data_IF_935801953113
#
_entry.id   IF_935801953113
#
_cell.length_a   1.000
_cell.length_b   1.000
_cell.length_c   1.000
_cell.angle_alpha   90.00
_cell.angle_beta   90.00
_cell.angle_gamma   90.00
#
_symmetry.space_group_name_H-M   'P 1'
#
loop_
_entity.id
_entity.type
_entity.pdbx_description
1 polymer ?
#
# COMPACT_ATOMS: atom_id res chain seq x y z
N UNK A 1 -21.53 14.39 20.26
CA UNK A 1 -21.61 13.83 18.62
C UNK A 1 -20.66 12.67 18.59
N UNK A 2 -20.69 11.21 19.05
CA UNK A 2 -19.71 10.76 18.21
C UNK A 2 -19.30 10.57 16.59
N UNK A 3 -18.15 11.02 16.28
CA UNK A 3 -18.14 11.21 14.79
C UNK A 3 -18.06 9.87 13.61
N UNK A 4 -19.18 10.04 13.08
CA UNK A 4 -19.46 8.67 12.22
C UNK A 4 -18.57 8.11 11.66
N UNK A 5 -17.78 7.41 11.97
CA UNK A 5 -16.60 6.60 11.16
C UNK A 5 -17.18 5.76 10.62
N UNK A 6 -16.60 5.34 9.10
CA UNK A 6 -17.39 4.18 8.23
C UNK A 6 -15.85 3.33 7.85
N UNK A 7 -15.79 2.57 8.60
CA UNK A 7 -14.72 1.19 8.44
C UNK A 7 -14.60 1.17 6.92
N UNK A 8 -13.67 1.69 6.17
CA UNK A 8 -13.04 1.14 4.52
C UNK A 8 -12.74 0.11 4.50
N UNK A 9 -11.43 -0.38 5.26
CA UNK A 9 -10.91 -1.66 5.15
C UNK A 9 -9.68 -1.69 6.79
N UNK A 10 -9.67 -2.65 7.07
CA UNK A 10 -9.28 -3.27 7.87
C UNK A 10 -8.49 -5.12 7.75
N UNK A 11 -7.04 -4.44 7.98
CA UNK A 11 -6.26 -5.65 7.65
C UNK A 11 -5.22 -6.18 9.26
N UNK A 12 -5.66 -7.09 9.78
CA UNK A 12 -5.33 -7.60 11.04
C UNK A 12 -3.80 -7.17 11.44
N UNK A 13 -3.15 -6.84 12.38
CA UNK A 13 -1.90 -6.41 12.78
C UNK A 13 -1.29 -5.35 11.75
N UNK A 14 -1.67 -5.14 10.36
CA UNK A 14 -1.02 -4.45 9.14
C UNK A 14 -1.52 -2.83 9.40
N UNK A 15 -2.78 -3.01 9.30
CA UNK A 15 -3.82 -1.22 9.34
C UNK A 15 -5.20 -1.68 9.09
N UNK A 16 -5.71 0.11 9.30
CA UNK A 16 -7.05 0.06 8.53
C UNK A 16 -7.16 1.29 8.08
N UNK A 17 -8.01 1.32 7.09
CA UNK A 17 -8.40 2.74 6.63
C UNK A 17 -9.85 2.98 7.09
N UNK A 18 -10.22 4.08 7.35
CA UNK A 18 -11.53 4.69 7.90
C UNK A 18 -11.79 6.24 7.12
N UNK A 19 -13.48 6.23 6.84
CA UNK A 19 -13.23 7.64 6.65
C UNK A 19 -14.43 8.18 7.90
N UNK A 20 -14.32 9.56 8.17
CA UNK A 20 -15.22 10.12 8.62
C UNK A 20 -16.13 11.15 7.79
N UNK A 21 -17.79 11.55 8.47
CA UNK A 21 -18.43 12.11 8.41
C UNK A 21 -17.95 13.63 7.80
N UNK A 22 -17.01 14.44 8.15
CA UNK A 22 -16.25 15.46 7.56
C UNK A 22 -15.30 15.40 6.08
N UNK A 23 -15.13 14.26 5.46
CA UNK A 23 -14.61 13.85 4.31
C UNK A 23 -13.27 13.88 4.06
N UNK A 24 -12.50 13.31 5.39
CA UNK A 24 -11.02 13.32 5.46
C UNK A 24 -11.36 11.46 5.24
N UNK A 25 -9.98 11.16 4.98
CA UNK A 25 -9.70 9.46 5.08
C UNK A 25 -8.39 9.26 6.23
N UNK A 26 -8.77 8.84 7.27
CA UNK A 26 -7.84 8.02 7.91
C UNK A 26 -6.71 6.96 7.86
N UNK A 27 -5.53 6.78 7.39
CA UNK A 27 -4.96 5.34 7.05
C UNK A 27 -3.97 5.15 8.59
N UNK A 28 -4.25 4.33 9.20
CA UNK A 28 -3.32 3.64 10.09
C UNK A 28 -2.58 2.44 9.53
N UNK A 29 -1.38 2.58 9.39
CA UNK A 29 -0.33 1.09 8.97
C UNK A 29 1.08 1.18 9.68
N UNK A 30 0.71 0.21 10.37
CA UNK A 30 1.37 -0.24 12.02
C UNK A 30 1.89 1.45 12.92
N UNK A 31 2.95 1.53 13.13
CA UNK A 31 3.25 2.88 13.43
C UNK A 31 2.72 3.81 13.03
N UNK A 32 2.89 4.25 11.55
CA UNK A 32 2.45 5.45 11.08
C UNK A 32 0.56 6.12 10.70
N UNK A 33 0.16 7.21 10.77
CA UNK A 33 -0.56 7.47 10.55
C UNK A 33 -1.09 8.93 9.60
N UNK A 34 -1.72 8.53 8.71
CA UNK A 34 -2.09 9.84 7.63
C UNK A 34 -2.97 9.84 7.58
N UNK A 35 -3.41 11.22 7.42
CA UNK A 35 -5.09 12.05 7.34
C UNK A 35 -5.10 12.78 5.81
N UNK A 36 -5.73 12.04 4.99
CA UNK A 36 -5.73 12.61 3.54
C UNK A 36 -7.26 12.96 3.48
N UNK A 37 -7.48 13.70 2.86
CA UNK A 37 -8.61 13.86 1.70
C UNK A 37 -9.10 12.78 1.14
N UNK A 38 -10.54 12.89 0.81
CA UNK A 38 -10.59 11.79 -0.19
C UNK A 38 -9.75 12.00 -1.98
N UNK A 39 -9.64 12.99 -1.97
CA UNK A 39 -8.51 13.43 -3.52
C UNK A 39 -7.32 12.76 -3.19
N UNK A 40 -7.14 12.79 -2.39
CA UNK A 40 -5.44 12.91 -1.86
C UNK A 40 -5.45 11.07 -1.71
N UNK A 41 -6.23 11.06 -0.64
CA UNK A 41 -6.39 9.20 -0.68
C UNK A 41 -7.01 8.56 -1.74
N UNK A 42 -7.18 8.91 -2.48
CA UNK A 42 -7.25 8.03 -4.28
C UNK A 42 -5.91 8.45 -5.01
N UNK A 43 -5.26 9.58 -4.38
CA UNK A 43 -4.06 9.27 -5.18
C UNK A 43 -3.12 8.84 -4.98
N UNK A 44 -3.29 8.34 -3.19
CA UNK A 44 -1.82 7.48 -2.71
C UNK A 44 -2.50 6.35 -3.02
N UNK A 45 -3.22 5.75 -2.81
CA UNK A 45 -3.95 4.57 -3.81
C UNK A 45 -2.92 4.27 -4.91
N UNK A 46 -3.13 5.03 -5.62
CA UNK A 46 -2.71 4.52 -6.84
C UNK A 46 -1.79 4.39 -7.53
N UNK A 47 -0.66 5.58 -6.43
CA UNK A 47 0.93 5.47 -6.75
C UNK A 47 1.44 4.60 -5.58
N UNK A 48 0.89 3.64 -4.71
CA UNK A 48 0.88 2.81 -3.87
C UNK A 48 1.03 1.46 -4.85
N UNK A 49 -0.66 1.48 -5.54
CA UNK A 49 -0.28 0.05 -6.74
C UNK A 49 0.32 0.56 -7.78
N UNK A 50 0.61 1.16 -8.14
CA UNK A 50 1.92 1.47 -9.23
C UNK A 50 3.47 0.67 -8.82
N UNK A 51 3.45 1.62 -7.37
CA UNK A 51 4.66 1.16 -6.98
C UNK A 51 4.83 -0.34 -6.52
N UNK A 52 4.02 -0.83 -6.02
CA UNK A 52 3.95 -2.73 -5.79
C UNK A 52 4.07 -3.21 -6.96
N UNK A 53 3.10 -3.04 -8.54
CA UNK A 53 3.69 -3.51 -9.52
C UNK A 53 5.40 -3.53 -10.31
N UNK A 54 5.61 -1.90 -10.21
CA UNK A 54 7.05 -2.09 -10.32
C UNK A 54 8.31 -3.17 -9.25
N UNK A 55 7.84 -2.96 -8.08
CA UNK A 55 8.44 -3.66 -6.87
C UNK A 55 8.62 -4.75 -7.72
N UNK A 56 7.47 -5.91 -8.15
CA UNK A 56 7.05 -7.14 -8.44
C UNK A 56 8.02 -7.02 -9.50
N UNK A 57 8.33 -6.38 -10.53
CA UNK A 57 8.58 -6.40 -11.98
C UNK A 57 10.41 -6.40 -11.40
N UNK A 58 10.83 -5.63 -10.80
CA UNK A 58 11.66 -5.82 -10.08
C UNK A 58 12.66 -7.00 -9.51
N UNK A 59 11.82 -7.59 -8.99
CA UNK A 59 11.87 -9.17 -7.77
C UNK A 59 12.31 -9.97 -8.66
N UNK A 60 11.50 -10.08 -10.07
CA UNK A 60 10.94 -10.79 -10.69
C UNK A 60 12.77 -10.86 -11.42
N UNK A 61 12.81 -9.93 -12.37
CA UNK A 61 13.95 -9.83 -12.61
C UNK A 61 15.49 -10.08 -12.09
N UNK A 62 15.50 -10.19 -10.54
CA UNK A 62 16.66 -10.19 -9.59
C UNK A 62 16.12 -11.97 -9.91
N UNK A 63 15.50 -12.58 -9.86
CA UNK A 63 15.75 -14.31 -9.29
C UNK A 63 16.17 -14.73 -10.79
N UNK A 64 15.61 -14.14 -11.80
CA UNK A 64 16.21 -14.49 -13.28
C UNK A 64 17.78 -14.30 -13.60
N UNK A 65 18.24 -13.00 -13.27
CA UNK A 65 19.70 -12.94 -12.98
C UNK A 65 20.44 -14.22 -12.32
N UNK A 66 20.47 -14.38 -11.22
CA UNK A 66 20.61 -15.27 -10.27
C UNK A 66 20.29 -16.82 -10.73
N UNK A 67 19.70 -16.58 -11.70
CA UNK A 67 19.82 -18.21 -12.77
C UNK A 67 20.61 -18.06 -13.72
N UNK A 68 20.79 -17.18 -14.46
CA UNK A 68 21.96 -17.05 -16.31
C UNK A 68 23.51 -17.53 -15.41
N UNK A 69 23.81 -17.06 -13.85
CA UNK A 69 25.04 -17.10 -13.75
C UNK A 69 25.32 -18.49 -13.45
N UNK A 70 24.27 -19.53 -12.85
CA UNK A 70 24.64 -20.55 -12.43
C UNK A 70 24.88 -21.88 -13.81
N UNK A 71 24.06 -21.43 -14.67
CA UNK A 71 24.55 -21.67 -15.67
C UNK A 71 25.88 -21.88 -16.66
N UNK A 72 26.38 -21.14 -17.27
CA UNK A 72 27.84 -20.89 -17.36
C UNK A 72 28.90 -21.09 -16.68
N UNK A 73 28.82 -21.91 -15.53
CA UNK A 73 29.79 -22.43 -14.84
C UNK A 73 29.76 -24.23 -14.93
N UNK A 74 28.78 -24.51 -15.19
CA UNK A 74 28.66 -26.46 -15.61
C UNK A 74 29.37 -26.54 -16.80
#
# INVERSE_FOLDING_TARGET
MPLDQQVLAHYERFGSVTRCSHGCVHLQLGQMSLSLTAEQYLRFVAMVSESAANFEFFRSALTESEQDDRDETA
#
